data_IF_684989580560
#
_entry.id   IF_684989580560
#
_cell.length_a   1.000
_cell.length_b   1.000
_cell.length_c   1.000
_cell.angle_alpha   90.00
_cell.angle_beta   90.00
_cell.angle_gamma   90.00
#
_symmetry.space_group_name_H-M   'P 1'
#
loop_
_entity.id
_entity.type
_entity.pdbx_description
1 polymer ?
#
# COMPACT_ATOMS: atom_id res chain seq x y z
N UNK A 1 -7.66 -27.15 7.33
CA UNK A 1 -7.49 -25.33 7.13
C UNK A 1 -6.45 -24.38 7.72
N UNK A 2 -5.69 -25.39 8.50
CA UNK A 2 -4.56 -24.89 9.04
C UNK A 2 -3.08 -24.78 7.78
N UNK A 3 -3.44 -25.66 7.11
CA UNK A 3 -2.24 -25.92 5.90
C UNK A 3 -2.25 -25.06 4.65
N UNK A 4 -3.82 -24.03 4.48
CA UNK A 4 -3.82 -23.48 3.69
C UNK A 4 -3.61 -21.80 4.27
N UNK A 5 -3.96 -21.57 5.59
CA UNK A 5 -3.85 -20.65 6.39
C UNK A 5 -2.76 -19.74 6.56
N UNK A 6 -1.76 -21.26 6.66
CA UNK A 6 -0.32 -20.73 7.39
C UNK A 6 0.62 -20.56 5.80
N UNK A 7 0.17 -21.02 4.36
CA UNK A 7 0.51 -21.41 3.61
C UNK A 7 0.08 -19.89 2.78
N UNK A 8 -1.01 -18.78 2.99
CA UNK A 8 -1.29 -17.71 2.68
C UNK A 8 -0.79 -16.37 4.05
N UNK A 9 -0.77 -16.82 4.70
CA UNK A 9 0.24 -15.80 5.40
C UNK A 9 1.66 -16.31 5.35
N UNK A 10 1.92 -17.26 5.63
CA UNK A 10 3.55 -17.18 5.49
C UNK A 10 4.33 -17.69 4.73
N UNK A 11 3.81 -17.47 3.28
CA UNK A 11 4.60 -18.00 2.07
C UNK A 11 5.69 -17.79 1.84
N UNK A 12 6.44 -18.69 0.74
CA UNK A 12 7.94 -18.56 0.77
C UNK A 12 8.26 -17.87 0.03
N UNK A 13 8.07 -16.39 0.31
CA UNK A 13 8.38 -15.28 -0.29
C UNK A 13 9.36 -14.39 0.16
N UNK A 14 10.09 -13.51 -1.29
CA UNK A 14 11.18 -12.34 -0.58
C UNK A 14 10.14 -11.05 -0.50
N UNK A 15 10.45 -10.45 0.27
CA UNK A 15 9.90 -9.36 0.77
C UNK A 15 8.01 -9.59 1.25
N UNK A 16 7.54 -10.20 1.62
CA UNK A 16 6.12 -10.20 2.20
C UNK A 16 6.03 -10.06 4.02
N UNK A 17 6.53 -8.73 3.83
CA UNK A 17 6.67 -7.95 4.94
C UNK A 17 5.12 -6.81 4.99
N UNK A 18 4.79 -6.54 3.91
CA UNK A 18 3.77 -5.32 3.33
C UNK A 18 2.56 -5.76 3.12
N UNK A 19 1.64 -5.48 3.86
CA UNK A 19 0.15 -5.99 3.42
C UNK A 19 -0.31 -4.81 2.47
N UNK A 20 -0.67 -5.99 1.24
CA UNK A 20 -0.86 -5.09 0.26
C UNK A 20 -2.30 -4.65 0.02
N UNK A 21 -2.72 -4.07 1.11
CA UNK A 21 -3.99 -3.07 1.05
C UNK A 21 -3.36 -1.90 1.57
N UNK A 22 -2.15 -1.97 2.74
CA UNK A 22 -1.87 -0.50 2.79
C UNK A 22 -0.20 -0.17 2.77
N UNK A 23 0.60 -1.49 2.35
CA UNK A 23 2.13 -0.94 2.07
C UNK A 23 2.63 -0.28 3.49
N UNK A 24 2.17 -0.90 4.64
CA UNK A 24 2.68 -0.26 5.64
C UNK A 24 2.98 -1.35 6.75
N UNK A 25 2.58 -2.32 7.01
CA UNK A 25 2.66 -3.51 8.05
C UNK A 25 2.29 -5.10 7.49
N UNK A 26 3.03 -5.53 8.51
CA UNK A 26 2.80 -7.25 8.32
C UNK A 26 1.62 -7.66 7.84
N UNK A 27 1.12 -8.73 7.02
CA UNK A 27 -0.34 -9.29 6.96
C UNK A 27 0.10 -10.63 7.73
N UNK A 28 -0.96 -10.23 9.06
CA UNK A 28 -0.95 -11.19 10.02
C UNK A 28 -2.37 -11.91 10.06
N UNK A 29 -3.24 -11.64 9.43
CA UNK A 29 -4.62 -11.83 8.74
C UNK A 29 -5.29 -12.26 7.60
N UNK A 30 -6.26 -12.69 6.97
CA UNK A 30 -6.90 -13.57 6.12
C UNK A 30 -8.25 -11.96 5.98
N UNK A 31 -8.65 -11.44 5.12
CA UNK A 31 -9.65 -10.67 5.31
C UNK A 31 -10.27 -11.66 3.91
N UNK A 32 -11.18 -11.56 3.90
CA UNK A 32 -12.20 -12.38 2.97
C UNK A 32 -12.98 -10.65 2.41
N UNK A 33 -12.37 -10.84 1.31
CA UNK A 33 -12.68 -10.14 0.04
C UNK A 33 -14.22 -9.43 -0.23
N UNK A 34 -14.91 -10.68 -0.58
CA UNK A 34 -16.22 -10.86 -0.21
C UNK A 34 -16.73 -11.49 0.63
N UNK A 35 -17.84 -10.71 1.23
CA UNK A 35 -18.13 -11.00 3.02
C UNK A 35 -18.47 -12.53 3.13
N UNK A 36 -17.89 -13.45 3.95
CA UNK A 36 -18.30 -14.48 4.66
C UNK A 36 -19.97 -14.17 4.40
N UNK A 37 -20.39 -13.72 5.27
CA UNK A 37 -21.68 -13.50 5.66
C UNK A 37 -22.71 -13.12 4.43
N UNK A 38 -22.40 -12.49 3.55
CA UNK A 38 -23.22 -12.83 1.89
C UNK A 38 -22.88 -13.80 1.10
N UNK A 39 -21.89 -14.48 0.89
CA UNK A 39 -20.87 -15.20 0.24
C UNK A 39 -20.50 -16.10 0.76
N UNK A 40 -20.70 -17.19 1.92
CA UNK A 40 -20.30 -18.29 2.36
C UNK A 40 -19.42 -19.47 1.87
N UNK A 41 -20.21 -19.21 0.34
CA UNK A 41 -19.44 -20.86 -0.64
C UNK A 41 -18.36 -20.28 -1.01
N UNK A 42 -17.78 -18.80 -0.61
CA UNK A 42 -16.60 -18.02 -1.38
C UNK A 42 -15.70 -18.02 -0.15
N UNK A 43 -15.88 -18.48 1.09
CA UNK A 43 -15.15 -18.85 2.03
C UNK A 43 -13.82 -18.79 2.70
N UNK A 44 -14.23 -19.81 1.96
CA UNK A 44 -13.01 -20.91 1.81
C UNK A 44 -11.79 -20.68 0.65
N UNK A 45 -12.43 -20.26 -0.32
CA UNK A 45 -11.42 -19.98 -1.45
C UNK A 45 -10.59 -19.29 -1.33
N UNK A 46 -9.27 -19.36 -1.73
CA UNK A 46 -7.69 -18.86 -1.31
C UNK A 46 -7.56 -17.62 -2.29
N UNK A 47 -8.68 -17.98 -3.52
CA UNK A 47 -8.42 -15.94 -3.81
C UNK A 47 -9.36 -15.01 -3.59
N UNK A 48 -10.98 -15.32 -2.76
CA UNK A 48 -10.88 -14.84 -2.07
C UNK A 48 -10.15 -14.62 -0.53
N UNK A 49 -9.28 -14.92 -0.04
CA UNK A 49 -8.64 -14.79 1.31
C UNK A 49 -7.64 -14.24 1.13
N UNK A 50 -7.38 -12.51 1.45
CA UNK A 50 -6.43 -11.92 1.20
C UNK A 50 -5.18 -11.65 2.44
N UNK A 51 -4.04 -11.74 2.41
CA UNK A 51 -3.57 -11.79 3.72
C UNK A 51 -3.03 -10.08 3.85
N UNK A 52 -3.29 -9.52 4.31
CA UNK A 52 -3.61 -8.34 4.94
C UNK A 52 -3.63 -8.33 6.82
N UNK A 53 -2.71 -6.81 7.05
CA UNK A 53 -2.26 -6.54 8.29
C UNK A 53 -3.86 -6.17 9.42
N UNK A 54 -3.59 -6.44 10.61
CA UNK A 54 -4.47 -6.90 11.34
C UNK A 54 -5.40 -5.29 11.46
N UNK A 55 -4.78 -4.10 11.45
CA UNK A 55 -5.33 -3.07 11.16
C UNK A 55 -5.86 -2.64 10.29
N UNK A 56 -5.82 -3.01 9.09
CA UNK A 56 -7.01 -2.48 7.80
C UNK A 56 -7.96 -4.05 7.93
N UNK A 57 -7.85 -5.26 8.28
CA UNK A 57 -8.72 -6.36 8.77
C UNK A 57 -9.99 -5.91 9.99
N UNK A 58 -9.27 -5.76 10.99
CA UNK A 58 -9.95 -5.17 12.29
C UNK A 58 -10.88 -3.44 12.27
N UNK A 59 -10.20 -2.68 11.28
CA UNK A 59 -10.64 -1.09 11.51
C UNK A 59 -10.79 -0.28 10.59
N UNK A 60 -10.94 -1.56 9.18
CA UNK A 60 -11.77 -0.10 7.81
C UNK A 60 -12.31 -0.95 6.88
N UNK A 61 -11.61 -2.72 6.75
CA UNK A 61 -12.47 -3.09 5.62
C UNK A 61 -13.80 -3.49 6.24
N UNK A 62 -14.15 -3.71 7.47
CA UNK A 62 -15.40 -3.53 7.37
C UNK A 62 -16.38 -5.07 7.03
N UNK A 63 -17.58 -4.68 6.57
CA UNK A 63 -18.49 -5.59 5.93
C UNK A 63 -18.57 -5.26 4.28
N UNK A 64 -18.88 -3.70 4.39
CA UNK A 64 -19.62 -3.26 2.92
C UNK A 64 -18.24 -3.63 2.01
N UNK A 65 -18.21 -4.22 0.96
CA UNK A 65 -17.79 -4.27 -0.11
C UNK A 65 -17.87 -3.66 -1.58
N UNK A 66 -19.26 -3.24 -1.50
CA UNK A 66 -19.78 -2.40 -2.52
C UNK A 66 -20.63 -1.22 -2.46
N UNK A 67 -20.79 -0.27 -2.65
CA UNK A 67 -21.35 0.68 -2.32
C UNK A 67 -21.70 1.72 -3.76
N UNK A 68 -23.15 1.69 -4.00
CA UNK A 68 -23.62 2.44 -5.49
C UNK A 68 -22.92 1.55 -6.63
N UNK A 69 -23.15 0.25 -6.52
CA UNK A 69 -22.83 -0.43 -7.56
C UNK A 69 -20.54 -0.63 -7.77
N UNK A 70 -20.22 0.10 -7.32
CA UNK A 70 -18.72 0.19 -7.06
C UNK A 70 -17.91 -0.03 -6.07
N UNK A 71 -17.06 -0.64 -6.26
CA UNK A 71 -16.17 -1.70 -5.33
C UNK A 71 -15.19 -0.96 -4.59
N UNK A 72 -15.48 -0.67 -3.24
CA UNK A 72 -14.48 -0.04 -2.41
C UNK A 72 -12.95 -0.28 -2.21
N UNK A 73 -12.92 -1.56 -2.43
CA UNK A 73 -11.71 -1.91 -2.60
C UNK A 73 -10.45 -2.53 -3.74
N UNK A 74 -9.52 -2.60 -3.68
CA UNK A 74 -9.05 -3.42 -4.59
C UNK A 74 -8.87 -4.50 -4.07
N UNK A 75 -8.94 -5.85 -5.09
CA UNK A 75 -8.93 -6.69 -5.07
C UNK A 75 -7.16 -7.41 -5.95
N UNK A 76 -6.58 -7.49 -4.58
CA UNK A 76 -4.71 -7.45 -4.90
C UNK A 76 -4.24 -8.63 -5.77
N UNK A 77 -5.31 -9.84 -5.70
CA UNK A 77 -4.98 -10.43 -7.06
C UNK A 77 -5.38 -10.36 -8.48
N UNK A 78 -6.71 -9.50 -8.72
CA UNK A 78 -7.27 -9.41 -10.16
C UNK A 78 -6.92 -8.44 -10.31
N UNK A 79 -6.76 -7.00 -9.78
CA UNK A 79 -6.95 -5.75 -10.12
C UNK A 79 -5.39 -5.65 -11.03
N UNK A 80 -4.98 -4.94 -11.73
CA UNK A 80 -3.93 -4.82 -12.76
C UNK A 80 -3.63 -3.29 -12.44
N UNK A 81 -2.82 -2.70 -11.77
CA UNK A 81 -2.49 -1.71 -11.36
C UNK A 81 -1.99 -1.07 -12.94
N UNK A 82 -2.28 0.48 -13.36
CA UNK A 82 -1.55 0.97 -14.31
C UNK A 82 0.31 1.38 -14.11
N UNK A 83 0.51 1.18 -15.22
CA UNK A 83 2.06 1.75 -15.33
C UNK A 83 2.28 3.29 -14.82
N UNK A 84 1.14 3.87 -14.25
CA UNK A 84 0.99 5.67 -13.75
C UNK A 84 1.40 5.78 -12.54
N UNK A 85 1.60 6.88 -12.22
CA UNK A 85 1.68 6.89 -10.92
C UNK A 85 0.29 7.48 -9.78
N UNK A 86 -0.11 6.83 -9.07
CA UNK A 86 -1.69 7.25 -8.58
C UNK A 86 -1.53 7.33 -7.43
N UNK A 87 -0.49 7.95 -6.90
CA UNK A 87 -0.39 8.75 -5.11
C UNK A 87 0.96 9.60 -5.64
N UNK A 88 0.18 10.92 -5.05
CA UNK A 88 1.26 11.96 -4.67
C UNK A 88 1.05 12.06 -3.25
N UNK A 89 2.64 12.81 -3.29
CA UNK A 89 3.01 13.25 -1.66
C UNK A 89 2.73 14.78 -1.75
N UNK A 90 1.95 16.03 -1.46
CA UNK A 90 2.55 17.43 -1.18
C UNK A 90 3.48 18.04 0.18
N UNK A 91 4.06 18.25 -0.12
CA UNK A 91 5.00 18.31 1.08
C UNK A 91 4.75 21.02 1.36
N UNK A 92 5.06 20.52 2.19
CA UNK A 92 4.63 22.74 2.29
C UNK A 92 5.91 22.13 3.68
N UNK A 93 6.46 23.25 3.75
CA UNK A 93 8.00 23.58 4.65
C UNK A 93 7.73 24.86 5.32
N UNK A 94 7.39 25.38 6.30
CA UNK A 94 7.16 26.28 7.08
C UNK A 94 8.14 26.36 8.24
N UNK A 95 7.38 26.66 9.42
CA UNK A 95 8.11 26.09 11.05
C UNK A 95 7.78 24.68 11.49
N UNK A 96 7.29 24.11 10.37
CA UNK A 96 7.17 22.60 10.69
C UNK A 96 7.14 21.93 9.02
N UNK A 97 7.41 20.64 8.78
CA UNK A 97 6.84 19.94 7.83
C UNK A 97 5.48 19.19 7.83
N UNK A 98 4.95 19.33 6.87
CA UNK A 98 3.42 19.42 6.60
C UNK A 98 3.68 18.34 5.32
N UNK A 99 3.10 17.32 5.07
CA UNK A 99 2.87 16.39 4.10
C UNK A 99 1.55 15.78 4.39
N UNK A 100 0.88 15.89 2.94
CA UNK A 100 -0.42 15.49 2.62
C UNK A 100 -0.16 14.37 1.50
N UNK A 101 -1.30 13.22 1.26
CA UNK A 101 -0.87 12.13 0.42
C UNK A 101 -2.59 12.12 -0.20
N UNK A 102 -2.38 12.04 -1.47
CA UNK A 102 -3.43 12.29 -2.47
C UNK A 102 -3.74 11.43 -3.63
N UNK A 103 -4.53 10.91 -4.16
CA UNK A 103 -4.51 9.89 -5.16
C UNK A 103 -4.72 10.61 -6.77
N UNK A 104 -3.87 10.54 -7.89
CA UNK A 104 -4.26 10.81 -8.78
C UNK A 104 -4.85 10.33 -9.58
N UNK A 105 -5.56 11.08 -10.32
CA UNK A 105 -5.98 10.21 -11.31
C UNK A 105 -5.83 10.65 -12.90
N UNK A 106 -5.53 9.17 -13.39
CA UNK A 106 -5.00 8.97 -14.32
C UNK A 106 -6.29 8.31 -15.63
N UNK A 107 -6.63 9.34 -16.56
CA UNK A 107 -7.49 9.53 -17.77
C UNK A 107 -7.85 8.76 -18.40
N UNK A 108 -6.46 7.64 -18.68
CA UNK A 108 -6.56 6.12 -19.28
C UNK A 108 -7.16 5.07 -18.59
N UNK A 109 -7.78 5.44 -17.31
CA UNK A 109 -7.52 4.54 -15.56
C UNK A 109 -8.88 4.76 -15.24
N UNK A 110 -10.41 5.32 -15.75
CA UNK A 110 -10.78 6.13 -15.25
C UNK A 110 -11.41 4.88 -13.92
N UNK A 111 -11.91 3.50 -14.48
CA UNK A 111 -12.24 2.50 -13.60
C UNK A 111 -11.32 2.56 -12.24
N UNK A 112 -10.10 2.17 -12.45
CA UNK A 112 -9.40 1.54 -11.52
C UNK A 112 -9.09 2.45 -10.58
N UNK A 113 -8.95 4.40 -11.03
CA UNK A 113 -8.83 4.91 -10.14
C UNK A 113 -10.05 5.81 -9.08
N UNK A 114 -11.26 4.92 -9.34
CA UNK A 114 -11.97 5.27 -9.02
C UNK A 114 -12.40 4.03 -7.65
N UNK A 115 -11.92 2.71 -8.07
CA UNK A 115 -11.54 2.04 -6.61
C UNK A 115 -10.38 2.31 -6.09
N UNK A 116 -8.93 2.68 -6.63
CA UNK A 116 -8.12 2.99 -6.05
C UNK A 116 -8.82 4.25 -4.95
N UNK A 117 -9.23 5.26 -5.30
CA UNK A 117 -10.00 6.30 -4.23
C UNK A 117 -10.67 5.79 -3.12
N UNK A 118 -11.42 4.89 -3.53
CA UNK A 118 -12.80 4.40 -2.27
C UNK A 118 -11.07 3.60 -1.77
N UNK A 119 -10.55 2.43 -2.53
CA UNK A 119 -9.61 1.99 -1.29
C UNK A 119 -8.78 3.15 -0.40
N UNK A 120 -7.79 3.49 -0.66
CA UNK A 120 -7.24 4.80 -0.27
C UNK A 120 -8.14 5.83 1.29
N UNK A 121 -9.54 6.23 0.85
CA UNK A 121 -10.53 6.59 1.51
C UNK A 121 -10.75 5.55 2.77
N UNK A 122 -10.96 4.43 2.19
CA UNK A 122 -11.83 3.50 3.12
C UNK A 122 -10.62 2.98 4.40
N UNK A 123 -9.68 2.66 3.59
CA UNK A 123 -8.34 2.60 4.55
C UNK A 123 -7.64 3.66 5.43
N UNK A 124 -8.39 4.95 4.97
CA UNK A 124 -7.52 6.37 5.80
C UNK A 124 -6.56 5.96 5.39
N UNK A 125 -5.36 6.27 4.46
CA UNK A 125 -3.94 5.85 3.74
C UNK A 125 -3.43 7.41 3.81
N UNK A 126 -3.72 8.12 3.00
CA UNK A 126 -3.68 9.76 3.36
C UNK A 126 -3.00 10.00 5.28
N UNK A 127 -3.73 9.51 6.30
CA UNK A 127 -3.88 9.54 7.81
C UNK A 127 -2.53 8.71 8.35
N UNK A 128 -3.07 7.66 7.96
CA UNK A 128 -1.72 6.53 8.35
C UNK A 128 -0.37 7.00 7.36
N UNK A 129 0.12 7.18 6.16
CA UNK A 129 1.31 7.53 5.60
C UNK A 129 1.65 8.82 5.87
N UNK A 130 0.78 10.28 6.37
CA UNK A 130 1.18 11.12 7.50
C UNK A 130 2.01 10.53 8.38
N UNK A 131 1.27 9.73 9.09
CA UNK A 131 2.10 9.41 10.38
C UNK A 131 3.58 8.45 10.48
N UNK A 132 3.43 7.78 9.15
CA UNK A 132 4.60 6.84 8.52
C UNK A 132 5.67 7.81 8.05
N UNK A 133 5.59 8.74 7.26
CA UNK A 133 6.70 9.87 6.45
C UNK A 133 6.69 10.65 7.56
N UNK A 134 5.87 11.26 8.86
CA UNK A 134 6.48 12.22 9.79
C UNK A 134 7.81 11.03 10.85
N UNK A 135 7.18 10.12 10.91
CA UNK A 135 8.42 9.29 11.74
C UNK A 135 9.42 8.79 11.31
N UNK A 136 9.50 8.69 9.66
CA UNK A 136 10.96 8.87 9.20
C UNK A 136 11.67 10.42 8.59
N UNK A 137 11.06 11.24 8.90
CA UNK A 137 11.81 12.31 8.77
C UNK A 137 12.20 12.20 9.99
N UNK A 138 12.47 12.25 11.42
CA UNK A 138 12.14 12.00 12.25
C UNK A 138 13.53 11.34 12.90
N UNK A 139 13.60 10.59 12.40
CA UNK A 139 14.51 9.06 11.72
C UNK A 139 15.99 9.23 11.27
N UNK A 140 15.66 10.27 10.23
CA UNK A 140 16.06 10.52 8.81
C UNK A 140 17.28 12.56 9.40
N UNK A 141 16.60 12.93 10.77
CA UNK A 141 17.06 14.46 11.23
C UNK A 141 18.30 14.38 11.24
N UNK A 142 18.97 13.58 11.73
CA UNK A 142 20.55 13.62 12.15
C UNK A 142 21.43 13.25 11.05
N UNK A 143 20.69 12.71 10.21
CA UNK A 143 21.56 12.40 8.37
C UNK A 143 21.49 13.87 7.88
N UNK A 144 20.68 14.50 8.01
CA UNK A 144 19.95 15.84 7.31
C UNK A 144 20.72 16.70 7.52
N UNK A 145 20.63 16.81 8.80
CA UNK A 145 21.53 18.01 9.60
C UNK A 145 23.04 17.75 9.09
N UNK A 146 23.54 16.59 9.39
CA UNK A 146 25.25 16.60 8.97
C UNK A 146 25.10 16.58 7.61
N UNK A 147 24.13 16.37 6.44
CA UNK A 147 24.10 16.73 5.13
C UNK A 147 24.59 18.38 5.02
N UNK A 148 23.36 18.91 5.55
CA UNK A 148 23.02 20.51 6.11
C UNK A 148 24.10 21.05 6.11
N UNK A 149 25.39 20.90 7.12
CA UNK A 149 25.98 21.50 7.73
C UNK A 149 27.71 21.40 7.12
N UNK A 150 27.90 20.44 5.77
CA UNK A 150 28.64 19.96 5.19
C UNK A 150 28.87 21.46 4.08
N UNK A 151 27.84 22.21 3.88
CA UNK A 151 27.75 23.43 3.03
C UNK A 151 26.91 24.30 3.04
N UNK A 152 26.09 24.61 4.26
CA UNK A 152 24.87 25.24 4.76
C UNK A 152 24.30 25.27 3.93
N UNK A 153 23.82 23.96 2.72
CA UNK A 153 22.86 23.76 1.47
C UNK A 153 21.48 23.08 1.89
N UNK A 154 20.16 23.44 1.28
CA UNK A 154 19.64 22.96 1.31
C UNK A 154 19.31 22.04 -0.24
N UNK A 155 20.05 22.70 -0.74
CA UNK A 155 20.20 21.90 -2.03
C UNK A 155 20.92 20.93 -1.71
N UNK A 156 21.78 20.49 -0.95
CA UNK A 156 22.45 19.16 -0.60
C UNK A 156 21.69 18.33 0.12
N UNK A 157 20.75 18.71 0.83
CA UNK A 157 19.90 17.84 1.34
C UNK A 157 18.43 17.60 0.08
N UNK A 158 18.33 18.36 -0.52
CA UNK A 158 17.01 18.18 -1.70
C UNK A 158 17.79 16.96 -2.53
N UNK A 159 19.52 17.06 -3.31
CA UNK A 159 19.69 16.31 -3.53
C UNK A 159 19.87 14.35 -3.10
N UNK A 160 20.27 14.72 -1.88
CA UNK A 160 20.41 13.28 -0.81
C UNK A 160 19.19 13.02 -0.84
N UNK A 161 18.23 13.56 -0.91
CA UNK A 161 16.41 13.01 -0.57
C UNK A 161 15.86 12.31 -2.05
N UNK A 162 16.43 13.20 -3.33
CA UNK A 162 16.45 12.33 -4.49
C UNK A 162 16.73 11.24 -5.01
N UNK A 163 18.51 11.55 -4.49
CA UNK A 163 19.31 9.92 -4.77
C UNK A 163 18.65 9.02 -3.75
N UNK A 164 18.34 9.27 -2.51
CA UNK A 164 16.87 8.44 -1.95
C UNK A 164 16.27 7.84 -2.40
N UNK A 165 15.31 8.75 -3.07
CA UNK A 165 13.89 8.52 -3.73
C UNK A 165 14.24 7.41 -4.92
N UNK A 166 15.21 7.82 -5.50
CA UNK A 166 15.27 7.23 -7.02
C UNK A 166 15.82 5.79 -6.67
N UNK A 167 16.94 5.11 -5.48
CA UNK A 167 17.18 4.13 -5.25
C UNK A 167 15.87 3.15 -4.99
N UNK A 168 15.19 3.60 -4.44
CA UNK A 168 13.47 3.30 -3.70
C UNK A 168 12.84 2.92 -4.83
N UNK A 169 12.94 3.98 -5.83
CA UNK A 169 12.21 3.40 -7.07
C UNK A 169 12.25 2.25 -7.38
N UNK A 170 13.75 2.23 -7.92
CA UNK A 170 14.64 1.11 -8.82
C UNK A 170 14.18 -0.32 -7.63
N UNK A 171 14.29 -0.40 -6.52
CA UNK A 171 14.14 -1.43 -5.65
C UNK A 171 12.24 -1.49 -5.59
N UNK A 172 11.68 -0.84 -5.63
CA UNK A 172 10.38 -0.90 -5.74
C UNK A 172 9.08 -1.01 -6.45
N UNK A 173 10.01 -0.59 -7.58
CA UNK A 173 9.19 -0.50 -9.06
C UNK A 173 9.11 -2.03 -9.52
N UNK A 174 10.07 -2.83 -8.85
CA UNK A 174 9.42 -4.49 -8.90
C UNK A 174 8.57 -4.97 -7.88
N UNK A 175 7.99 -4.12 -7.10
CA UNK A 175 7.21 -4.53 -5.69
C UNK A 175 5.85 -3.82 -6.42
N UNK A 176 5.38 -3.09 -6.54
CA UNK A 176 4.18 -2.65 -6.66
C UNK A 176 3.13 -3.41 -8.67
N UNK A 177 4.47 -4.15 -9.26
CA UNK A 177 4.70 -5.04 -10.15
C UNK A 177 4.77 -6.58 -9.77
N UNK A 178 5.07 -7.01 -8.23
CA UNK A 178 5.43 -7.96 -7.59
C UNK A 178 3.68 -8.67 -7.26
N UNK A 179 2.48 -8.24 -7.35
CA UNK A 179 1.40 -8.96 -7.52
C UNK A 179 1.20 -10.31 -8.47
N UNK A 180 2.49 -10.46 -9.32
CA UNK A 180 2.33 -11.53 -9.92
C UNK A 180 2.67 -13.09 -8.97
N UNK A 181 2.39 -12.87 -8.25
CA UNK A 181 2.47 -14.46 -7.16
C UNK A 181 0.47 -14.86 -7.10
N UNK A 182 0.51 -15.36 -8.35
CA UNK A 182 -0.98 -15.90 -8.99
C UNK A 182 -0.65 -16.43 -10.17
N UNK A 183 1.15 -16.94 -10.63
CA UNK A 183 0.98 -18.22 -11.39
C UNK A 183 1.60 -19.63 -10.60
N UNK A 184 1.67 -19.36 -9.21
CA UNK A 184 1.75 -20.81 -8.56
C UNK A 184 -0.01 -21.50 -7.85
N UNK A 185 -0.83 -20.78 -8.40
CA UNK A 185 -2.41 -21.43 -8.22
C UNK A 185 -2.85 -21.41 -9.66
N UNK A 186 -2.50 -21.83 -10.50
CA UNK A 186 -3.02 -22.32 -11.98
C UNK A 186 -2.83 -23.43 -12.21
N UNK A 187 -1.93 -23.91 -11.59
CA UNK A 187 -1.10 -25.46 -12.17
C UNK A 187 -2.15 -26.36 -10.95
N UNK A 188 -3.18 -26.65 -10.51
CA UNK A 188 -3.60 -27.92 -10.17
C UNK A 188 -4.80 -28.00 -10.51
#
# INVERSE_FOLDING_TARGET
MSALRDELLYPELEDFDECPYCGIGEPTTLDHYLPKEEFPEFSVLSTNLIPVCGVCNSNYKGRIWIKNGNRLFLHTYYDQFPDEYLLEASVTVTNKVVINFSTIFVAAEPYFCNIFNHHFDKLCLNKRYKRKASAEIIRKRRSLERVYRRNNSANDISNFLREEANGLEIDYSKIIGKLFYIELCQTQ
#
